data_IF_456486308136
#
_entry.id   IF_456486308136
#
_cell.length_a   1.000
_cell.length_b   1.000
_cell.length_c   1.000
_cell.angle_alpha   90.00
_cell.angle_beta   90.00
_cell.angle_gamma   90.00
#
_symmetry.space_group_name_H-M   'P 1'
#
loop_
_entity.id
_entity.type
_entity.pdbx_description
1 polymer ?
#
# COMPACT_ATOMS: atom_id res chain seq x y z
N UNK A 1 -16.51 -24.58 0.52
CA UNK A 1 -15.63 -24.69 0.13
C UNK A 1 -15.04 -25.89 -0.70
N UNK A 2 -14.95 -25.67 -1.88
CA UNK A 2 -14.37 -26.97 -2.66
C UNK A 2 -13.09 -27.54 -2.32
N UNK A 3 -12.67 -28.84 -2.90
CA UNK A 3 -11.30 -29.38 -2.27
C UNK A 3 -10.29 -28.37 -3.67
N UNK A 4 -10.73 -28.41 -4.34
CA UNK A 4 -9.63 -27.21 -5.27
C UNK A 4 -8.99 -26.49 -4.74
N UNK A 5 -9.96 -25.65 -4.19
CA UNK A 5 -9.79 -24.39 -3.59
C UNK A 5 -9.06 -24.17 -2.26
N UNK A 6 -9.05 -25.36 -1.68
CA UNK A 6 -8.26 -25.50 -0.90
C UNK A 6 -6.75 -25.86 -0.79
N UNK A 7 -6.54 -26.85 -1.62
CA UNK A 7 -5.41 -27.00 -2.52
C UNK A 7 -4.29 -25.73 -2.77
N UNK A 8 -5.45 -24.87 -3.67
CA UNK A 8 -5.27 -23.65 -3.95
C UNK A 8 -4.46 -22.83 -2.97
N UNK A 9 -5.23 -22.28 -1.93
CA UNK A 9 -4.82 -21.57 -0.57
C UNK A 9 -3.50 -22.40 0.18
N UNK A 10 -3.83 -23.62 0.35
CA UNK A 10 -2.53 -24.19 1.01
C UNK A 10 -1.25 -24.05 0.04
N UNK A 11 -1.49 -24.26 -1.59
CA UNK A 11 0.02 -23.75 -2.57
C UNK A 11 0.70 -22.21 -1.88
N UNK A 12 -0.43 -21.67 -2.05
CA UNK A 12 -0.06 -19.69 -1.94
C UNK A 12 0.87 -19.72 -0.37
N UNK A 13 0.49 -20.03 0.58
CA UNK A 13 1.03 -20.06 1.66
C UNK A 13 2.19 -20.89 1.63
N UNK A 14 2.39 -22.14 1.28
CA UNK A 14 3.45 -23.13 1.06
C UNK A 14 4.69 -21.99 0.88
N UNK A 15 4.49 -21.18 -0.44
CA UNK A 15 5.16 -20.51 -1.52
C UNK A 15 5.32 -19.32 -1.21
N UNK A 16 4.59 -18.88 0.60
CA UNK A 16 4.81 -17.59 0.80
C UNK A 16 4.49 -16.56 -0.14
N UNK A 17 3.68 -16.44 -1.10
CA UNK A 17 2.28 -16.11 -2.19
C UNK A 17 1.97 -14.70 -1.40
N UNK A 18 2.45 -13.75 -0.75
CA UNK A 18 1.58 -12.95 -0.32
C UNK A 18 0.51 -12.45 -1.81
N UNK A 19 -0.95 -12.72 -0.98
CA UNK A 19 -2.15 -11.95 -1.98
C UNK A 19 -2.81 -11.03 -1.24
N UNK A 20 -3.95 -9.57 -1.56
CA UNK A 20 -4.02 -8.83 -0.95
C UNK A 20 -5.34 -9.54 -0.09
N UNK A 21 -5.53 -9.13 1.43
CA UNK A 21 -5.55 -9.15 2.56
C UNK A 21 -6.73 -8.54 2.75
N UNK A 22 -8.14 -8.29 3.26
CA UNK A 22 -8.38 -7.00 3.68
C UNK A 22 -8.46 -6.77 4.84
N UNK A 23 -8.40 -5.14 5.37
CA UNK A 23 -7.97 -4.95 6.45
C UNK A 23 -8.48 -5.07 7.26
N UNK A 24 -8.16 -5.54 8.31
CA UNK A 24 -8.52 -5.76 9.72
C UNK A 24 -9.35 -4.52 10.38
N UNK A 25 -10.53 -4.75 11.16
CA UNK A 25 -10.80 -3.08 11.89
C UNK A 25 -10.10 -3.17 13.28
N UNK A 26 -9.45 -2.20 13.68
CA UNK A 26 -8.72 -2.06 14.67
C UNK A 26 -9.84 -2.19 15.80
N UNK A 27 -8.90 -3.10 16.75
CA UNK A 27 -9.78 -3.47 18.42
C UNK A 27 -10.60 -1.99 18.81
N UNK A 28 -10.03 -0.87 18.81
CA UNK A 28 -10.16 -0.03 19.63
C UNK A 28 -11.56 1.19 18.64
N UNK A 29 -12.11 0.82 17.47
CA UNK A 29 -12.86 1.16 16.76
C UNK A 29 -14.11 0.63 17.56
N UNK A 30 -15.41 1.70 17.12
CA UNK A 30 -16.50 1.85 17.43
C UNK A 30 -17.72 0.50 16.91
N UNK A 31 -17.80 0.31 18.10
CA UNK A 31 -18.98 -1.15 17.58
C UNK A 31 -19.97 -1.27 16.24
N UNK A 32 -20.04 0.01 16.23
CA UNK A 32 -20.71 0.24 14.32
C UNK A 32 -20.40 0.36 13.34
N UNK A 33 -19.06 0.86 13.57
CA UNK A 33 -17.71 0.44 12.42
C UNK A 33 -17.51 -0.76 12.40
N UNK A 34 -17.13 -1.91 13.29
CA UNK A 34 -16.88 -2.75 13.02
C UNK A 34 -17.98 -3.70 12.50
N UNK A 35 -19.17 -3.64 12.80
CA UNK A 35 -20.26 -4.10 11.97
C UNK A 35 -20.14 -3.76 10.96
N UNK A 36 -20.37 -2.75 10.03
CA UNK A 36 -20.17 -1.99 8.98
C UNK A 36 -19.38 -2.32 8.02
N UNK A 37 -18.14 -3.10 9.03
CA UNK A 37 -16.81 -3.79 8.14
C UNK A 37 -17.35 -5.05 8.31
N UNK A 38 -18.16 -6.13 9.04
CA UNK A 38 -18.07 -7.31 8.98
C UNK A 38 -19.65 -7.55 7.60
N UNK A 39 -20.30 -6.36 7.69
CA UNK A 39 -21.45 -6.36 6.42
C UNK A 39 -20.82 -6.09 5.35
N UNK A 40 -19.67 -5.60 4.79
CA UNK A 40 -19.02 -5.32 3.89
C UNK A 40 -18.19 -6.57 3.18
N UNK A 41 -17.78 -7.41 4.53
CA UNK A 41 -17.10 -8.57 4.46
C UNK A 41 -17.71 -9.81 4.53
N UNK A 42 -19.37 -9.96 4.13
CA UNK A 42 -19.91 -10.39 3.33
C UNK A 42 -20.75 -10.46 2.70
N UNK A 43 -20.88 -10.97 1.51
CA UNK A 43 -21.76 -10.67 0.69
C UNK A 43 -23.10 -11.79 0.70
N UNK A 44 -24.52 -10.83 0.52
CA UNK A 44 -25.68 -11.89 0.67
C UNK A 44 -26.14 -11.99 -1.06
N UNK A 45 -25.99 -13.44 -0.94
CA UNK A 45 -26.50 -14.13 -2.38
C UNK A 45 -27.87 -14.51 -2.01
N UNK A 46 -28.62 -14.63 -2.88
CA UNK A 46 -29.97 -14.80 -3.13
C UNK A 46 -29.96 -15.83 -3.60
N UNK A 47 -30.37 -16.76 -3.23
CA UNK A 47 -30.88 -18.42 -2.82
C UNK A 47 -31.74 -18.57 -3.61
N UNK A 48 -32.30 -18.59 -4.95
CA UNK A 48 -34.20 -19.02 -5.66
C UNK A 48 -34.50 -20.14 -4.63
N UNK A 49 -35.65 -20.04 -4.49
CA UNK A 49 -36.63 -21.06 -4.15
C UNK A 49 -36.81 -21.52 -2.91
N UNK A 50 -36.25 -20.51 -1.63
CA UNK A 50 -36.22 -20.82 -0.12
C UNK A 50 -36.53 -19.39 0.33
N UNK A 51 -36.19 -18.46 0.22
CA UNK A 51 -36.46 -16.96 0.88
C UNK A 51 -34.54 -16.76 1.72
N UNK A 52 -34.40 -17.37 1.86
CA UNK A 52 -33.20 -17.50 2.79
C UNK A 52 -31.74 -16.74 2.36
N UNK A 53 -31.27 -15.53 2.64
CA UNK A 53 -30.25 -15.05 2.00
C UNK A 53 -28.76 -16.29 2.66
N UNK A 54 -28.10 -16.67 2.00
CA UNK A 54 -27.05 -17.44 2.30
C UNK A 54 -25.66 -15.78 2.32
N UNK A 55 -25.43 -15.65 3.15
CA UNK A 55 -23.88 -15.03 3.73
C UNK A 55 -22.86 -15.79 3.32
N UNK A 56 -21.86 -15.32 2.70
CA UNK A 56 -20.44 -16.44 2.20
C UNK A 56 -19.69 -14.50 2.57
N UNK A 57 -18.42 -15.02 3.31
CA UNK A 57 -17.67 -14.22 3.44
C UNK A 57 -16.64 -14.12 2.19
N UNK A 58 -15.85 -13.10 2.19
CA UNK A 58 -15.28 -12.25 0.65
C UNK A 58 -14.19 -12.91 0.85
N UNK A 59 -13.45 -13.31 1.92
CA UNK A 59 -12.33 -13.99 2.02
C UNK A 59 -11.83 -15.49 1.37
N UNK A 60 -13.71 -16.09 1.90
CA UNK A 60 -14.06 -17.55 2.03
C UNK A 60 -13.75 -17.54 0.41
N UNK A 61 -14.40 -16.47 -0.37
CA UNK A 61 -14.71 -16.92 -1.60
C UNK A 61 -13.27 -16.43 -2.35
N UNK A 62 -12.21 -16.18 -2.02
CA UNK A 62 -11.36 -16.16 -2.83
C UNK A 62 -10.22 -17.39 -2.71
N UNK A 63 -10.33 -18.03 -3.52
CA UNK A 63 -9.88 -17.29 -5.03
C UNK A 63 -11.22 -17.37 -6.08
N UNK A 64 -11.93 -16.36 -6.41
CA UNK A 64 -13.21 -16.40 -7.15
C UNK A 64 -13.32 -17.12 -8.40
N UNK A 65 -14.11 -17.72 -8.69
CA UNK A 65 -14.05 -18.57 -10.34
C UNK A 65 -14.82 -18.07 -11.17
N UNK A 66 -14.34 -17.00 -11.71
CA UNK A 66 -15.14 -15.91 -12.98
C UNK A 66 -15.16 -16.80 -14.37
N UNK A 67 -15.94 -16.32 -14.97
CA UNK A 67 -16.18 -16.51 -15.88
C UNK A 67 -16.53 -14.90 -16.92
N UNK A 68 -15.76 -14.51 -18.45
CA UNK A 68 -15.69 -13.13 -18.96
C UNK A 68 -16.82 -13.67 -19.75
N UNK A 69 -17.41 -12.76 -20.43
CA UNK A 69 -17.64 -12.06 -22.02
C UNK A 69 -17.98 -11.11 -22.28
N UNK A 70 -17.82 -10.30 -23.16
CA UNK A 70 -18.09 -9.35 -23.80
C UNK A 70 -19.44 -9.44 -25.19
N UNK A 71 -20.07 -10.24 -25.35
CA UNK A 71 -21.11 -10.83 -26.31
C UNK A 71 -22.31 -10.70 -24.92
N UNK A 72 -23.43 -9.93 -25.42
CA UNK A 72 -24.74 -9.79 -25.10
C UNK A 72 -25.56 -11.11 -25.85
N UNK A 73 -26.02 -11.95 -24.91
CA UNK A 73 -26.88 -13.00 -25.22
C UNK A 73 -28.45 -12.25 -24.84
N UNK A 74 -29.21 -12.68 -26.21
CA UNK A 74 -30.78 -12.51 -25.98
C UNK A 74 -31.01 -14.04 -25.99
N UNK A 75 -31.91 -14.07 -25.15
CA UNK A 75 -32.89 -15.45 -25.03
C UNK A 75 -34.49 -14.66 -25.25
N UNK A 76 -35.36 -15.23 -26.31
CA UNK A 76 -36.55 -15.34 -26.41
C UNK A 76 -37.34 -14.61 -25.08
N UNK A 77 -37.18 -13.58 -24.61
CA UNK A 77 -38.17 -12.86 -23.49
C UNK A 77 -37.85 -12.62 -22.54
N UNK A 78 -36.03 -12.72 -22.43
CA UNK A 78 -35.78 -12.72 -21.11
C UNK A 78 -34.50 -10.98 -21.38
N UNK A 79 -34.34 -10.22 -19.97
CA UNK A 79 -33.84 -9.17 -20.05
C UNK A 79 -31.87 -9.58 -21.20
N UNK A 80 -31.82 -8.77 -21.87
CA UNK A 80 -30.06 -8.91 -22.36
C UNK A 80 -28.91 -9.10 -21.53
N UNK A 81 -28.98 -10.28 -21.44
CA UNK A 81 -27.49 -10.37 -20.29
C UNK A 81 -26.03 -10.62 -21.02
N UNK A 82 -25.16 -10.41 -20.18
CA UNK A 82 -23.76 -10.43 -20.86
C UNK A 82 -23.63 -12.16 -20.80
N UNK A 83 -23.19 -12.81 -21.49
CA UNK A 83 -22.86 -14.36 -21.53
C UNK A 83 -22.15 -15.08 -22.47
N UNK A 84 -21.95 -16.18 -22.64
CA UNK A 84 -21.18 -17.06 -23.73
C UNK A 84 -22.62 -18.24 -23.46
N UNK A 85 -22.46 -18.07 -25.01
CA UNK A 85 -23.78 -19.42 -25.68
C UNK A 85 -22.58 -20.91 -26.18
N UNK A 86 -23.04 -21.88 -25.68
CA UNK A 86 -22.76 -23.23 -26.31
C UNK A 86 -23.76 -24.09 -26.89
N UNK A 87 -23.22 -24.87 -27.82
CA UNK A 87 -24.49 -25.77 -28.50
C UNK A 87 -25.22 -26.34 -27.11
N UNK A 88 -24.54 -26.72 -25.65
CA UNK A 88 -25.48 -27.38 -24.82
C UNK A 88 -26.00 -26.11 -23.96
N UNK A 89 -26.10 -25.03 -23.93
CA UNK A 89 -26.78 -24.12 -22.84
C UNK A 89 -25.75 -22.72 -23.15
N UNK A 90 -26.24 -21.70 -22.26
CA UNK A 90 -25.79 -20.36 -22.09
C UNK A 90 -25.68 -19.53 -20.89
N UNK A 91 -24.27 -19.85 -20.19
CA UNK A 91 -23.20 -19.10 -19.42
C UNK A 91 -23.79 -17.51 -19.23
N UNK A 92 -24.61 -17.29 -18.28
CA UNK A 92 -24.64 -15.50 -17.70
C UNK A 92 -23.72 -15.40 -16.94
N UNK A 93 -23.20 -14.04 -17.61
CA UNK A 93 -21.90 -14.09 -16.63
C UNK A 93 -22.44 -13.47 -15.47
N UNK A 94 -23.49 -12.25 -15.33
CA UNK A 94 -23.81 -11.50 -13.81
C UNK A 94 -24.75 -12.36 -12.87
N UNK A 95 -24.80 -13.86 -13.19
CA UNK A 95 -25.49 -14.84 -12.86
C UNK A 95 -24.84 -15.63 -11.60
N UNK A 96 -25.19 -15.47 -10.45
CA UNK A 96 -23.96 -16.01 -9.14
C UNK A 96 -23.99 -16.95 -8.76
N UNK A 97 -24.84 -17.66 -9.48
CA UNK A 97 -24.88 -19.59 -9.28
C UNK A 97 -23.75 -20.34 -10.84
N UNK A 98 -23.55 -19.13 -11.64
CA UNK A 98 -22.64 -19.72 -13.07
C UNK A 98 -20.83 -19.12 -12.47
N UNK A 99 -21.26 -18.34 -12.07
CA UNK A 99 -19.86 -17.84 -11.65
C UNK A 99 -19.62 -16.33 -10.77
N UNK A 100 -18.54 -16.51 -9.85
CA UNK A 100 -18.42 -15.19 -8.98
C UNK A 100 -18.03 -13.89 -9.49
N UNK A 101 -18.03 -13.98 -10.82
CA UNK A 101 -17.91 -12.37 -11.41
C UNK A 101 -18.71 -11.16 -10.27
N UNK A 102 -20.12 -11.64 -10.02
CA UNK A 102 -20.47 -9.97 -9.31
C UNK A 102 -19.60 -9.76 -8.16
N UNK A 103 -19.39 -10.75 -7.16
CA UNK A 103 -18.64 -10.98 -6.29
C UNK A 103 -17.35 -10.12 -6.25
N UNK A 104 -16.25 -10.52 -7.57
CA UNK A 104 -15.18 -9.75 -7.78
C UNK A 104 -15.23 -8.60 -8.48
N UNK A 105 -16.79 -7.94 -9.29
CA UNK A 105 -16.98 -6.60 -9.48
C UNK A 105 -17.05 -5.91 -8.24
N UNK A 106 -17.85 -6.19 -7.33
CA UNK A 106 -18.40 -6.06 -6.24
C UNK A 106 -17.11 -5.45 -4.97
N UNK A 107 -16.03 -6.54 -5.22
CA UNK A 107 -14.60 -6.24 -4.38
C UNK A 107 -13.78 -4.81 -5.26
N UNK A 108 -13.88 -5.17 -6.16
CA UNK A 108 -13.00 -4.16 -7.15
C UNK A 108 -13.63 -2.97 -7.42
N UNK A 109 -14.49 -2.50 -7.14
CA UNK A 109 -15.27 -1.66 -7.78
C UNK A 109 -16.48 -0.68 -6.89
N UNK A 110 -16.58 -1.14 -6.03
CA UNK A 110 -18.15 -0.84 -5.04
C UNK A 110 -17.80 -0.77 -3.73
N UNK A 111 -16.67 -1.89 -3.12
CA UNK A 111 -16.35 -2.33 -1.35
C UNK A 111 -14.57 -1.48 -1.06
N UNK A 112 -13.84 -2.10 -2.06
CA UNK A 112 -12.34 -2.07 -1.57
C UNK A 112 -11.76 -1.48 -2.60
N UNK A 113 -12.42 -0.62 -3.79
CA UNK A 113 -11.36 0.30 -4.58
C UNK A 113 -10.65 1.27 -3.64
N UNK A 114 -10.95 1.83 -2.60
CA UNK A 114 -10.15 3.14 -1.89
C UNK A 114 -9.06 1.82 -1.12
N UNK A 115 -9.42 1.09 -0.51
CA UNK A 115 -8.07 0.71 0.10
C UNK A 115 -6.90 -0.36 -0.66
N UNK A 116 -7.47 -0.80 -1.69
CA UNK A 116 -6.58 -1.24 -2.69
C UNK A 116 -5.74 -0.08 -3.07
N UNK A 117 -6.24 1.49 -3.75
CA UNK A 117 -5.18 2.13 -4.02
C UNK A 117 -4.91 2.56 -2.63
N UNK A 118 -4.88 2.88 -1.81
CA UNK A 118 -3.94 2.96 0.34
C UNK A 118 -2.73 2.07 -0.02
N UNK A 119 -3.26 0.99 -0.29
CA UNK A 119 -1.87 -0.12 -0.60
C UNK A 119 -1.04 -0.20 -1.52
N UNK A 120 -1.45 0.31 -2.89
CA UNK A 120 -0.71 1.06 -3.56
C UNK A 120 0.21 2.17 -3.66
N UNK A 121 -0.29 2.68 -2.86
CA UNK A 121 0.41 4.29 -2.99
C UNK A 121 1.46 4.17 -1.82
N UNK A 122 0.94 3.55 -0.43
CA UNK A 122 1.97 3.30 0.49
C UNK A 122 2.79 1.71 0.97
N UNK A 123 2.60 1.04 -0.26
CA UNK A 123 3.75 -0.37 -0.28
C UNK A 123 3.94 -0.51 -0.93
N UNK A 124 3.24 -0.50 -2.01
CA UNK A 124 4.20 -0.68 -3.78
C UNK A 124 5.06 0.22 -4.29
N UNK A 125 4.18 1.66 -4.09
CA UNK A 125 4.63 2.82 -4.31
C UNK A 125 5.79 3.50 -3.83
N UNK A 126 5.47 3.40 -2.56
CA UNK A 126 6.47 3.77 -1.47
C UNK A 126 7.67 3.12 -1.07
N UNK A 127 7.65 1.34 -1.54
CA UNK A 127 8.71 0.42 -1.45
C UNK A 127 9.34 0.50 -2.86
N UNK A 128 8.83 1.03 -3.80
CA UNK A 128 9.09 1.26 -5.12
C UNK A 128 10.70 2.77 -5.07
N UNK A 129 10.03 3.67 -4.31
CA UNK A 129 10.53 5.07 -3.91
C UNK A 129 11.69 4.86 -3.33
N UNK A 130 11.75 4.24 -2.21
CA UNK A 130 12.59 4.30 -1.17
C UNK A 130 13.75 3.67 -1.76
N UNK A 131 13.28 2.16 -2.42
CA UNK A 131 14.36 1.58 -3.70
C UNK A 131 15.39 2.46 -4.58
N UNK A 132 14.52 3.27 -5.54
CA UNK A 132 14.88 4.41 -6.28
C UNK A 132 15.87 5.39 -5.75
N UNK A 133 15.50 6.29 -4.42
CA UNK A 133 16.55 7.18 -3.83
C UNK A 133 17.51 6.03 -3.30
N UNK A 134 17.58 5.05 -2.66
CA UNK A 134 18.92 4.17 -2.02
C UNK A 134 19.67 3.82 -3.17
N UNK A 135 18.82 3.48 -4.75
CA UNK A 135 20.14 3.23 -5.23
C UNK A 135 20.49 4.79 -5.87
N UNK A 136 20.11 5.91 -6.02
CA UNK A 136 20.58 7.15 -6.55
C UNK A 136 21.44 7.96 -5.12
N UNK A 137 21.15 7.41 -3.79
CA UNK A 137 22.38 7.91 -2.66
C UNK A 137 23.68 6.98 -2.49
N UNK A 138 23.35 6.09 -3.30
CA UNK A 138 25.02 5.42 -3.87
C UNK A 138 25.51 6.43 -4.39
N UNK A 139 27.32 6.91 -3.84
CA UNK A 139 28.43 7.30 -4.20
C UNK A 139 28.83 6.92 -5.77
N UNK A 140 28.59 6.91 -6.91
CA UNK A 140 29.31 6.45 -8.17
C UNK A 140 27.59 6.06 -9.16
N UNK A 141 26.65 6.17 -8.45
CA UNK A 141 25.33 6.13 -9.22
C UNK A 141 24.83 7.59 -10.28
N UNK A 142 25.55 8.33 -10.36
CA UNK A 142 25.40 9.36 -11.10
C UNK A 142 25.87 9.32 -12.38
N UNK A 143 27.45 8.15 -12.74
CA UNK A 143 27.92 7.90 -14.01
C UNK A 143 27.27 6.58 -14.67
N UNK A 144 26.44 6.20 -13.69
CA UNK A 144 25.41 5.19 -14.46
C UNK A 144 24.36 5.62 -15.18
N UNK A 145 23.91 6.63 -14.31
CA UNK A 145 22.68 7.15 -14.67
C UNK A 145 22.23 7.96 -16.25
N UNK A 146 23.91 8.30 -16.44
CA UNK A 146 24.02 8.97 -17.62
C UNK A 146 24.33 8.54 -18.78
N UNK A 147 24.33 6.74 -18.62
CA UNK A 147 24.13 6.03 -19.74
C UNK A 147 23.12 5.21 -20.02
N UNK A 148 21.61 5.00 -19.61
CA UNK A 148 20.39 5.11 -19.49
C UNK A 148 19.65 5.85 -20.21
N UNK A 149 19.97 7.07 -20.66
CA UNK A 149 18.86 7.83 -21.62
C UNK A 149 19.02 7.72 -22.68
N UNK A 150 18.78 6.45 -23.21
CA UNK A 150 18.18 6.61 -24.81
C UNK A 150 17.15 4.82 -24.89
N UNK A 151 16.06 5.65 -23.83
CA UNK A 151 14.81 5.00 -24.61
C UNK A 151 13.50 5.63 -23.42
N UNK A 152 12.02 6.14 -24.04
CA UNK A 152 10.97 6.59 -23.54
C UNK A 152 11.66 7.90 -23.55
N UNK A 153 10.89 8.88 -24.19
CA UNK A 153 10.03 9.98 -24.34
C UNK A 153 8.86 10.03 -23.94
N UNK A 154 8.17 10.03 -22.59
CA UNK A 154 6.74 10.29 -22.45
C UNK A 154 6.53 10.23 -21.08
N UNK A 155 6.69 11.25 -20.30
CA UNK A 155 6.14 11.65 -18.76
C UNK A 155 6.54 13.06 -18.27
N UNK A 156 5.28 13.72 -18.36
CA UNK A 156 5.02 15.03 -17.81
C UNK A 156 5.99 15.24 -17.01
N UNK A 157 7.21 16.62 -17.67
CA UNK A 157 8.22 17.10 -16.50
C UNK A 157 7.54 17.66 -15.97
N UNK A 158 7.10 17.56 -14.30
CA UNK A 158 6.74 18.53 -12.84
C UNK A 158 8.23 19.06 -12.99
N UNK A 159 8.89 20.41 -12.99
CA UNK A 159 10.21 20.78 -12.39
C UNK A 159 9.78 20.81 -11.11
N UNK A 160 10.38 19.71 -10.39
CA UNK A 160 11.28 20.13 -8.95
C UNK A 160 12.30 20.79 -8.63
N UNK A 161 12.25 22.13 -8.08
CA UNK A 161 13.30 22.95 -8.06
C UNK A 161 14.85 21.80 -7.56
N UNK A 162 15.80 21.22 -8.21
CA UNK A 162 16.58 20.70 -7.38
C UNK A 162 17.98 21.72 -7.06
N UNK A 163 17.18 21.73 -6.04
CA UNK A 163 18.53 22.88 -5.28
C UNK A 163 19.83 21.67 -4.90
N UNK A 164 20.94 22.09 -5.66
CA UNK A 164 22.39 21.54 -5.37
C UNK A 164 22.49 20.69 -4.11
N UNK A 165 21.88 19.40 -4.09
CA UNK A 165 22.54 18.94 -2.67
C UNK A 165 23.89 19.01 -2.37
N UNK A 166 24.62 19.28 -2.86
CA UNK A 166 26.19 19.73 -2.60
C UNK A 166 26.32 20.58 -1.78
N UNK A 167 25.51 21.77 -2.23
CA UNK A 167 25.15 23.11 -1.65
C UNK A 167 24.85 22.67 -0.37
N UNK A 168 24.19 22.28 0.24
CA UNK A 168 23.41 21.91 1.33
C UNK A 168 24.26 21.40 1.65
N UNK A 169 24.85 19.69 1.34
CA UNK A 169 25.96 19.13 2.16
C UNK A 169 26.98 19.91 2.46
N UNK A 170 27.44 20.64 1.65
CA UNK A 170 28.45 21.66 2.27
C UNK A 170 28.23 22.99 3.37
N UNK A 171 26.86 23.51 3.28
CA UNK A 171 26.76 24.22 4.69
C UNK A 171 26.38 23.88 5.83
N UNK A 172 25.72 22.27 5.68
CA UNK A 172 26.03 21.63 6.89
C UNK A 172 27.20 20.94 7.82
N UNK A 173 28.08 21.01 6.87
CA UNK A 173 29.53 20.94 7.44
C UNK A 173 29.57 22.53 7.72
N UNK A 174 29.99 23.68 7.35
CA UNK A 174 30.09 25.40 7.78
C UNK A 174 29.15 25.22 9.19
N UNK A 175 28.18 24.73 9.32
CA UNK A 175 27.51 24.70 9.92
C UNK A 175 28.05 23.90 11.68
N UNK A 176 28.32 22.55 11.47
CA UNK A 176 28.42 21.46 12.18
C UNK A 176 30.26 22.06 13.22
N UNK A 177 31.01 22.86 11.93
CA UNK A 177 32.15 23.11 12.44
C UNK A 177 31.52 24.58 13.60
N UNK A 178 31.18 25.31 13.01
CA UNK A 178 30.67 26.59 13.79
C UNK A 178 30.20 26.22 15.33
N UNK A 179 29.23 25.32 14.78
CA UNK A 179 28.64 24.46 16.41
C UNK A 179 29.84 24.13 17.45
N UNK A 180 30.51 23.48 16.30
CA UNK A 180 31.82 22.72 17.36
C UNK A 180 32.64 23.92 18.32
N UNK A 181 32.83 25.28 17.30
CA UNK A 181 33.64 26.31 18.21
C UNK A 181 33.07 26.93 18.88
N UNK A 182 31.68 26.86 18.81
CA UNK A 182 30.69 27.55 19.74
C UNK A 182 30.74 26.55 20.95
N UNK A 183 30.92 25.67 20.71
CA UNK A 183 30.94 24.21 22.10
C UNK A 183 31.94 24.89 23.01
N UNK A 184 33.22 24.60 22.60
CA UNK A 184 34.47 24.34 23.29
C UNK A 184 34.69 26.26 23.82
N UNK A 185 34.00 27.06 22.88
CA UNK A 185 34.16 28.31 23.23
C UNK A 185 33.11 28.76 25.07
N UNK A 186 32.21 28.08 24.81
CA UNK A 186 31.08 28.16 25.92
C UNK A 186 31.71 26.99 26.96
N UNK A 187 32.26 25.98 26.51
CA UNK A 187 33.36 25.32 27.29
C UNK A 187 34.24 25.43 28.06
N UNK A 188 34.88 26.65 27.55
CA UNK A 188 36.42 27.54 27.73
C UNK A 188 36.16 28.47 29.05
N UNK A 189 34.67 29.04 28.73
CA UNK A 189 34.24 30.11 29.28
C UNK A 189 33.51 29.90 30.98
N UNK A 190 32.78 28.35 30.77
CA UNK A 190 32.43 27.72 31.82
C UNK A 190 33.73 27.13 32.54
N UNK A 191 35.07 26.69 32.07
CA UNK A 191 35.76 26.53 32.80
C UNK A 191 36.47 27.59 34.09
N UNK A 192 36.44 28.94 33.01
CA UNK A 192 37.40 30.44 33.56
C UNK A 192 36.43 30.64 34.76
N UNK A 193 34.92 30.86 34.74
CA UNK A 193 33.97 30.87 35.86
C UNK A 193 34.45 30.27 37.02
N UNK A 194 34.18 28.69 36.39
CA UNK A 194 34.32 27.91 37.73
C UNK A 194 35.87 28.37 38.29
N UNK A 195 36.99 28.81 37.84
CA UNK A 195 38.49 28.54 38.40
C UNK A 195 38.43 29.79 38.90
N UNK A 196 37.61 31.06 38.64
CA UNK A 196 37.39 32.58 39.17
C UNK A 196 37.06 31.94 40.48
N UNK A 197 35.75 30.85 40.80
CA UNK A 197 34.67 30.53 41.92
C UNK A 197 36.07 29.60 42.93
N UNK A 198 36.86 28.99 42.29
CA UNK A 198 37.12 28.04 43.20
C UNK A 198 38.59 29.32 44.06
N UNK A 199 38.93 29.93 42.97
CA UNK A 199 39.88 30.84 43.79
C UNK A 199 39.55 31.91 44.48
N UNK A 200 38.50 32.34 44.83
CA UNK A 200 37.99 33.38 45.42
C UNK A 200 37.21 32.22 47.38
N UNK A 201 36.94 30.94 47.08
CA UNK A 201 37.06 30.38 48.26
C UNK A 201 38.14 30.30 49.42
N UNK A 202 39.52 29.98 47.99
CA UNK A 202 41.06 29.82 48.73
C UNK A 202 41.52 31.02 49.54
N UNK A 203 40.29 32.46 48.78
CA UNK A 203 40.77 33.50 50.01
C UNK A 203 40.91 34.20 50.58
N UNK A 204 39.38 33.55 51.26
CA UNK A 204 38.55 33.65 52.35
C UNK A 204 38.57 32.86 53.73
N UNK A 205 39.48 31.75 53.64
CA UNK A 205 40.34 30.62 54.93
C UNK A 205 41.73 30.79 55.43
N UNK A 206 41.89 32.52 55.09
CA UNK A 206 42.87 32.97 55.97
C UNK A 206 43.30 33.87 57.10
#
# INVERSE_FOLDING_TARGET
MPRETQVLKQKLKEEEINIYQFPECDSDEDEEFKKQNEEMKVWQVDVEGAGKQKKVDVEESIPFAVVGSCEVVRDAGARPVRGRRYSWGTVEVENPHHCDFVNLRRMLVQTHLQDLKEVTHDLLYEGYRARCLQSLARPGARDRASRSKLSRQSATEIPLPMLPLADTEKLIREKDEELRRMQEMLEKMQAQMQQSQTQGEQSDSL
#
